data_IF_012068670524
#
_entry.id   IF_012068670524
#
_cell.length_a   1.000
_cell.length_b   1.000
_cell.length_c   1.000
_cell.angle_alpha   90.00
_cell.angle_beta   90.00
_cell.angle_gamma   90.00
#
_symmetry.space_group_name_H-M   'P 1'
#
loop_
_entity.id
_entity.type
_entity.pdbx_description
1 polymer ?
#
# COMPACT_ATOMS: atom_id res chain seq x y z
N UNK A 1 -13.03 -15.03 -15.58
CA UNK A 1 -13.88 -13.89 -16.98
C UNK A 1 -13.01 -12.99 -16.66
N UNK A 2 -13.16 -12.41 -17.92
CA UNK A 2 -12.30 -11.01 -17.80
C UNK A 2 -13.43 -10.22 -18.48
N UNK A 3 -13.70 -8.96 -17.41
CA UNK A 3 -14.35 -7.83 -17.66
C UNK A 3 -13.96 -6.50 -18.27
N UNK A 4 -13.97 -6.32 -19.38
CA UNK A 4 -13.25 -5.43 -20.34
C UNK A 4 -14.53 -4.24 -20.29
N UNK A 5 -13.41 -3.09 -20.23
CA UNK A 5 -14.51 -1.61 -21.08
C UNK A 5 -13.32 -0.80 -21.95
N UNK A 6 -13.96 0.02 -23.32
CA UNK A 6 -13.35 0.49 -24.22
C UNK A 6 -13.48 1.82 -23.90
N UNK A 7 -14.12 2.19 -23.25
CA UNK A 7 -14.43 3.16 -22.23
C UNK A 7 -14.84 3.33 -20.90
N UNK A 8 -14.69 4.62 -20.18
CA UNK A 8 -15.52 4.73 -19.01
C UNK A 8 -17.28 3.90 -18.75
N UNK A 9 -17.62 5.12 -20.66
CA UNK A 9 -19.34 5.09 -20.58
C UNK A 9 -19.71 3.85 -21.38
N UNK A 10 -18.73 2.97 -22.06
CA UNK A 10 -18.91 1.77 -22.43
C UNK A 10 -19.17 0.85 -21.78
N UNK A 11 -20.28 -0.15 -22.35
CA UNK A 11 -20.95 -1.46 -21.68
C UNK A 11 -19.44 -2.29 -21.40
N UNK A 12 -20.21 -3.01 -20.48
CA UNK A 12 -19.02 -4.04 -19.87
C UNK A 12 -18.94 -5.47 -20.84
N UNK A 13 -17.96 -5.82 -21.73
CA UNK A 13 -17.79 -6.84 -22.09
C UNK A 13 -17.27 -7.92 -21.74
N UNK A 14 -17.61 -9.55 -21.07
CA UNK A 14 -17.20 -10.34 -20.36
C UNK A 14 -16.91 -11.10 -21.44
N UNK A 15 -15.42 -11.43 -21.51
CA UNK A 15 -15.00 -12.82 -22.32
C UNK A 15 -14.53 -13.94 -21.03
N UNK A 16 -14.65 -15.01 -21.64
CA UNK A 16 -14.32 -16.56 -20.96
C UNK A 16 -12.76 -16.86 -21.63
N UNK A 17 -12.07 -17.81 -21.01
CA UNK A 17 -11.04 -18.11 -21.45
C UNK A 17 -10.40 -18.53 -22.38
N UNK A 18 -11.69 -19.45 -23.10
CA UNK A 18 -11.55 -19.62 -24.28
C UNK A 18 -12.05 -19.14 -25.37
N UNK A 19 -12.27 -17.53 -25.46
CA UNK A 19 -12.51 -16.84 -26.49
C UNK A 19 -11.54 -15.82 -26.42
N UNK A 20 -10.28 -15.35 -26.02
CA UNK A 20 -9.19 -14.70 -26.00
C UNK A 20 -8.24 -15.45 -25.34
N UNK A 21 -7.12 -15.38 -26.33
CA UNK A 21 -5.65 -16.04 -26.26
C UNK A 21 -5.26 -15.38 -24.58
N UNK A 22 -5.22 -14.07 -24.56
CA UNK A 22 -4.43 -12.93 -23.55
C UNK A 22 -5.02 -11.71 -23.33
N UNK A 23 -4.66 -10.87 -22.20
CA UNK A 23 -5.30 -9.52 -21.89
C UNK A 23 -4.43 -9.35 -20.86
N UNK A 24 -3.89 -7.70 -20.79
CA UNK A 24 -3.30 -7.09 -19.37
C UNK A 24 -3.09 -5.59 -20.21
N UNK A 25 -2.15 -5.19 -19.36
CA UNK A 25 -2.03 -4.03 -19.19
C UNK A 25 -0.83 -3.78 -19.80
N UNK A 26 -0.37 -2.49 -20.74
CA UNK A 26 0.99 -2.37 -21.73
C UNK A 26 2.40 -2.42 -20.74
N UNK A 27 1.97 -1.83 -19.08
CA UNK A 27 3.53 -1.81 -18.25
C UNK A 27 2.89 -2.52 -16.96
N UNK A 28 1.98 -3.96 -16.97
CA UNK A 28 1.28 -4.46 -16.10
C UNK A 28 1.15 -5.69 -16.07
N UNK A 29 0.45 -6.39 -15.77
CA UNK A 29 -0.31 -7.93 -15.19
C UNK A 29 -0.64 -8.49 -16.67
N UNK A 30 -0.14 -9.15 -16.93
CA UNK A 30 -0.27 -10.16 -18.26
C UNK A 30 -1.02 -11.62 -17.93
N UNK A 31 -2.46 -11.86 -18.33
CA UNK A 31 -2.81 -13.11 -18.24
C UNK A 31 -2.87 -13.62 -19.98
N UNK A 32 -2.44 -14.95 -19.41
CA UNK A 32 -2.64 -16.02 -20.63
C UNK A 32 -3.77 -16.69 -20.62
N UNK A 33 -4.78 -17.28 -21.76
CA UNK A 33 -6.02 -18.11 -21.23
C UNK A 33 -4.64 -19.58 -22.06
N UNK A 34 -4.74 -20.63 -20.53
CA UNK A 34 -4.34 -21.75 -20.83
C UNK A 34 -5.41 -22.74 -20.28
N UNK A 35 -5.48 -23.83 -20.51
CA UNK A 35 -5.42 -25.18 -20.35
C UNK A 35 -4.46 -26.01 -19.23
N UNK A 36 -4.73 -25.81 -18.12
CA UNK A 36 -4.35 -26.32 -16.87
C UNK A 36 -4.57 -27.40 -16.89
N UNK A 37 -3.58 -28.33 -17.12
CA UNK A 37 -3.54 -29.59 -16.76
C UNK A 37 -2.67 -30.05 -15.26
N UNK A 38 -2.85 -30.21 -14.10
CA UNK A 38 -2.26 -30.68 -12.99
C UNK A 38 -3.00 -31.70 -12.12
N UNK A 39 -3.18 -32.33 -11.43
CA UNK A 39 -3.35 -33.53 -10.46
C UNK A 39 -4.56 -33.03 -9.62
N UNK A 40 -5.74 -33.98 -10.35
CA UNK A 40 -6.93 -32.92 -9.99
C UNK A 40 -7.80 -31.73 -10.37
N UNK A 41 -7.33 -31.27 -11.17
CA UNK A 41 -7.61 -30.00 -11.61
C UNK A 41 -7.06 -29.87 -13.53
N UNK A 42 -8.04 -30.16 -14.17
CA UNK A 42 -7.98 -29.51 -15.72
C UNK A 42 -9.27 -28.31 -16.31
N UNK A 43 -8.77 -27.30 -16.36
CA UNK A 43 -9.33 -26.24 -16.78
C UNK A 43 -9.00 -25.31 -17.60
N UNK A 44 -9.85 -24.82 -18.74
CA UNK A 44 -9.17 -23.45 -18.89
C UNK A 44 -9.63 -22.52 -17.98
N UNK A 45 -8.40 -21.73 -17.79
CA UNK A 45 -8.43 -20.49 -16.86
C UNK A 45 -7.43 -19.36 -17.27
N UNK A 46 -8.07 -18.12 -17.05
CA UNK A 46 -6.83 -17.02 -16.86
C UNK A 46 -5.86 -17.14 -16.06
N UNK A 47 -4.50 -17.42 -16.26
CA UNK A 47 -3.55 -17.58 -15.54
C UNK A 47 -2.74 -15.84 -15.42
N UNK A 48 -1.97 -16.05 -14.25
CA UNK A 48 -1.23 -14.69 -14.88
C UNK A 48 -0.16 -15.48 -14.77
N UNK A 49 0.75 -14.36 -16.03
CA UNK A 49 1.92 -14.72 -16.65
C UNK A 49 3.33 -14.08 -15.97
N UNK A 50 4.16 -14.79 -15.48
CA UNK A 50 5.21 -14.05 -14.33
C UNK A 50 6.47 -14.04 -14.96
N UNK A 51 6.94 -14.86 -15.90
CA UNK A 51 7.80 -15.26 -16.74
C UNK A 51 7.52 -16.15 -17.81
N UNK A 52 8.35 -15.87 -19.26
CA UNK A 52 8.53 -17.29 -20.31
C UNK A 52 9.67 -16.78 -20.75
N UNK A 53 9.55 -18.06 -21.31
CA UNK A 53 11.31 -18.58 -22.02
C UNK A 53 11.16 -20.37 -21.86
N UNK A 54 12.22 -20.43 -21.86
CA UNK A 54 12.17 -22.42 -22.41
C UNK A 54 11.28 -22.90 -20.75
N UNK A 55 11.29 -22.09 -19.75
CA UNK A 55 10.40 -22.79 -19.09
C UNK A 55 9.39 -21.53 -18.54
N UNK A 56 7.95 -21.93 -18.76
CA UNK A 56 7.43 -20.59 -18.41
C UNK A 56 6.77 -20.47 -16.84
N UNK A 57 6.73 -19.46 -16.08
CA UNK A 57 6.26 -19.68 -14.55
C UNK A 57 5.01 -18.92 -14.85
N UNK A 58 4.05 -19.05 -14.31
CA UNK A 58 2.71 -18.56 -13.97
C UNK A 58 2.11 -18.36 -12.52
N UNK A 59 0.71 -17.98 -12.42
CA UNK A 59 0.69 -17.51 -11.22
C UNK A 59 -0.89 -17.86 -10.92
N UNK A 60 -1.36 -18.64 -10.65
CA UNK A 60 -2.66 -19.16 -10.58
C UNK A 60 -3.21 -18.35 -9.32
N UNK A 61 -4.46 -17.33 -8.83
CA UNK A 61 -4.69 -16.68 -7.78
C UNK A 61 -6.07 -17.56 -7.52
N UNK A 62 -5.94 -17.35 -6.12
CA UNK A 62 -7.36 -17.52 -5.32
C UNK A 62 -8.41 -16.85 -5.60
N UNK A 63 -9.59 -17.60 -5.79
CA UNK A 63 -10.63 -16.98 -6.37
C UNK A 63 -11.14 -16.39 -8.10
N UNK A 64 -9.91 -16.56 -8.15
CA UNK A 64 -10.01 -17.05 -10.08
C UNK A 64 -11.10 -18.13 -10.56
N UNK A 65 -10.59 -19.47 -9.80
CA UNK A 65 -11.47 -20.69 -10.06
C UNK A 65 -11.43 -21.15 -8.72
N UNK A 66 -12.81 -21.12 -8.40
CA UNK A 66 -13.20 -21.77 -7.21
C UNK A 66 -13.65 -23.00 -7.06
N UNK A 67 -13.45 -23.44 -7.96
CA UNK A 67 -13.17 -25.13 -8.36
C UNK A 67 -11.82 -25.68 -8.02
N UNK A 68 -11.13 -24.96 -7.53
CA UNK A 68 -9.55 -25.25 -7.40
C UNK A 68 -9.67 -26.01 -5.91
N UNK A 69 -9.02 -27.47 -5.83
CA UNK A 69 -9.17 -28.13 -4.61
C UNK A 69 -8.97 -27.58 -3.32
N UNK A 70 -7.79 -26.95 -3.55
CA UNK A 70 -7.49 -26.31 -2.76
C UNK A 70 -7.71 -25.13 -1.70
N UNK A 71 -8.07 -24.19 -2.82
CA UNK A 71 -8.33 -22.77 -2.24
C UNK A 71 -7.24 -22.27 -1.86
N UNK A 72 -6.04 -22.58 -2.48
CA UNK A 72 -4.81 -21.71 -2.22
C UNK A 72 -4.04 -21.29 -3.62
N UNK A 73 -3.29 -20.08 -3.37
CA UNK A 73 -2.74 -20.22 -4.58
C UNK A 73 -1.30 -20.77 -5.04
N UNK A 74 -1.59 -21.08 -6.20
CA UNK A 74 -0.13 -21.94 -6.43
C UNK A 74 0.30 -21.04 -8.24
N UNK A 75 1.87 -21.67 -7.99
CA UNK A 75 2.37 -21.80 -9.47
C UNK A 75 2.78 -22.32 -9.75
N UNK A 76 2.31 -22.36 -11.43
CA UNK A 76 2.73 -23.58 -12.34
C UNK A 76 4.31 -23.22 -13.12
N UNK A 77 4.90 -24.07 -13.09
CA UNK A 77 5.94 -24.36 -14.05
C UNK A 77 5.45 -25.33 -15.22
N UNK A 78 5.86 -24.27 -16.40
CA UNK A 78 5.33 -25.22 -17.90
C UNK A 78 7.04 -25.82 -18.70
N UNK A 79 7.42 -26.96 -18.46
CA UNK A 79 8.10 -27.11 -19.30
C UNK A 79 8.31 -27.30 -20.90
N UNK A 80 9.26 -27.28 -21.61
CA UNK A 80 9.43 -27.07 -23.59
C UNK A 80 7.90 -28.33 -23.69
N UNK A 81 8.18 -29.17 -22.94
CA UNK A 81 7.05 -30.54 -23.34
C UNK A 81 5.74 -30.48 -23.12
N UNK A 82 5.12 -28.84 -22.63
CA UNK A 82 4.28 -28.59 -22.41
C UNK A 82 3.97 -29.01 -21.13
N UNK A 83 4.85 -30.38 -20.12
CA UNK A 83 4.62 -30.79 -18.66
C UNK A 83 4.45 -29.42 -17.82
N UNK A 84 3.10 -29.90 -17.56
CA UNK A 84 3.00 -28.64 -16.50
C UNK A 84 3.87 -29.18 -14.73
N UNK A 85 4.01 -28.26 -13.88
CA UNK A 85 4.53 -28.59 -12.55
C UNK A 85 4.08 -27.79 -11.50
N UNK A 86 2.71 -28.04 -10.83
CA UNK A 86 2.67 -27.00 -9.55
C UNK A 86 3.46 -27.10 -8.16
N UNK A 87 3.34 -25.68 -8.13
CA UNK A 87 4.47 -25.44 -6.48
C UNK A 87 3.12 -24.79 -5.91
N UNK A 88 3.01 -25.42 -4.98
CA UNK A 88 1.83 -25.23 -3.66
C UNK A 88 2.75 -23.69 -3.17
N UNK A 89 2.25 -22.42 -2.93
CA UNK A 89 2.27 -21.27 -1.90
C UNK A 89 2.25 -21.64 -0.42
N UNK A 90 3.77 -21.33 -0.20
CA UNK A 90 3.59 -21.73 1.81
C UNK A 90 3.12 -21.01 2.39
N UNK A 91 1.95 -20.77 2.68
CA UNK A 91 0.98 -20.10 3.82
C UNK A 91 0.80 -20.94 4.96
N UNK A 92 0.77 -21.77 5.43
CA UNK A 92 0.49 -22.37 6.63
C UNK A 92 1.65 -23.54 7.49
N UNK A 93 1.76 -22.62 8.91
CA UNK A 93 3.02 -23.28 9.52
C UNK A 93 2.82 -24.34 9.43
N UNK A 94 1.62 -25.22 10.02
CA UNK A 94 1.73 -26.77 9.98
C UNK A 94 1.91 -27.52 9.08
N UNK A 95 1.75 -27.12 7.81
CA UNK A 95 1.88 -28.03 6.91
C UNK A 95 3.31 -27.35 5.43
N UNK A 96 3.95 -26.45 6.09
CA UNK A 96 5.11 -25.85 5.65
C UNK A 96 5.96 -26.36 5.21
N UNK A 97 6.77 -27.48 6.32
CA UNK A 97 7.90 -28.64 5.96
C UNK A 97 7.54 -29.35 4.92
N UNK A 98 6.24 -29.98 5.13
CA UNK A 98 6.07 -31.22 3.73
C UNK A 98 6.04 -30.68 2.34
N UNK A 99 5.66 -29.59 2.62
CA UNK A 99 4.97 -28.65 1.50
C UNK A 99 5.43 -28.07 0.99
N UNK A 100 7.40 -27.58 1.16
CA UNK A 100 8.31 -27.31 1.45
C UNK A 100 9.50 -28.17 0.49
N UNK A 101 9.27 -29.40 1.13
CA UNK A 101 10.14 -30.76 0.09
C UNK A 101 9.36 -31.20 -0.77
N UNK A 102 7.96 -31.06 -0.55
CA UNK A 102 7.80 -31.67 -2.25
C UNK A 102 7.64 -30.52 -3.40
N UNK A 103 7.56 -29.18 -2.62
CA UNK A 103 7.96 -28.33 -3.87
C UNK A 103 9.53 -28.04 -4.22
N UNK A 104 10.39 -28.47 -3.15
CA UNK A 104 11.88 -28.33 -3.48
C UNK A 104 12.25 -30.18 -4.58
N UNK A 105 11.29 -30.91 -3.92
CA UNK A 105 11.60 -32.23 -4.79
C UNK A 105 11.23 -32.22 -6.23
N UNK A 106 9.84 -31.09 -6.78
CA UNK A 106 9.60 -30.71 -7.71
C UNK A 106 10.55 -29.96 -8.58
N UNK A 107 11.28 -29.15 -8.05
CA UNK A 107 12.43 -27.90 -8.57
C UNK A 107 13.62 -28.45 -9.04
N UNK A 108 13.83 -29.57 -7.99
CA UNK A 108 15.20 -30.76 -8.21
C UNK A 108 14.95 -31.46 -9.65
N UNK A 109 13.77 -31.66 -9.54
CA UNK A 109 13.51 -33.08 -10.93
C UNK A 109 13.60 -32.17 -11.83
N UNK A 110 12.81 -30.54 -12.10
CA UNK A 110 12.75 -29.57 -12.93
C UNK A 110 14.30 -29.36 -13.77
N UNK A 111 15.16 -29.06 -12.44
CA UNK A 111 16.47 -28.26 -12.65
C UNK A 111 17.34 -29.43 -12.81
N UNK A 112 17.23 -30.75 -12.78
CA UNK A 112 18.02 -31.99 -12.19
C UNK A 112 19.52 -31.90 -13.35
N UNK A 113 19.51 -31.00 -14.82
CA UNK A 113 20.41 -30.85 -15.65
C UNK A 113 21.14 -29.66 -15.26
N UNK A 114 21.15 -28.90 -14.31
CA UNK A 114 21.78 -27.91 -14.01
C UNK A 114 22.27 -27.62 -12.23
N UNK A 115 23.07 -28.23 -11.89
CA UNK A 115 24.07 -28.30 -10.20
C UNK A 115 23.44 -27.15 -10.14
N UNK A 116 24.52 -26.33 -10.52
CA UNK A 116 24.19 -24.51 -10.41
C UNK A 116 23.69 -23.88 -9.43
N UNK A 117 22.20 -24.40 -9.64
CA UNK A 117 20.99 -23.89 -9.38
C UNK A 117 20.38 -24.51 -7.82
N UNK A 118 21.41 -25.72 -7.26
CA UNK A 118 20.82 -26.78 -6.15
C UNK A 118 20.90 -26.18 -4.87
N UNK A 119 21.66 -25.14 -5.06
CA UNK A 119 21.81 -24.53 -3.85
C UNK A 119 20.51 -23.08 -3.41
N UNK A 120 20.42 -22.57 -4.50
CA UNK A 120 19.07 -21.90 -4.49
C UNK A 120 17.69 -22.29 -4.13
N UNK A 121 17.68 -23.51 -4.75
CA UNK A 121 16.46 -24.37 -4.41
C UNK A 121 16.49 -25.36 -3.33
N UNK A 122 17.55 -25.68 -2.40
CA UNK A 122 17.63 -26.22 -1.39
C UNK A 122 17.14 -24.93 0.46
N UNK A 123 17.73 -24.13 -0.70
CA UNK A 123 17.19 -22.71 0.59
C UNK A 123 15.52 -21.78 0.36
N UNK A 124 15.48 -22.14 -1.15
CA UNK A 124 14.21 -21.08 -1.73
C UNK A 124 12.90 -20.96 -0.47
N UNK A 125 12.34 -20.00 -0.74
CA UNK A 125 10.59 -19.61 0.01
C UNK A 125 9.98 -19.85 -1.40
N UNK A 126 8.84 -20.84 -1.37
CA UNK A 126 8.16 -20.34 -2.71
C UNK A 126 7.05 -19.45 -2.32
N UNK A 127 7.64 -18.16 -2.78
CA UNK A 127 7.25 -16.78 -3.14
C UNK A 127 7.47 -16.40 -4.19
N UNK A 128 6.65 -15.49 -4.63
CA UNK A 128 7.03 -14.98 -6.20
C UNK A 128 8.13 -14.47 -6.93
N UNK A 129 8.43 -13.44 -5.96
CA UNK A 129 9.87 -13.02 -6.06
C UNK A 129 10.93 -14.10 -5.75
N UNK A 130 11.04 -15.02 -4.92
CA UNK A 130 12.09 -15.87 -5.12
C UNK A 130 12.02 -17.04 -6.48
N UNK A 131 10.89 -17.18 -6.71
CA UNK A 131 10.74 -18.00 -7.99
C UNK A 131 11.50 -16.91 -8.84
N UNK A 132 10.71 -16.42 -9.22
CA UNK A 132 10.85 -15.08 -10.73
C UNK A 132 12.80 -15.41 -10.96
N UNK A 133 13.37 -14.90 -9.13
CA UNK A 133 14.55 -15.04 -9.27
C UNK A 133 15.36 -16.41 -9.22
N UNK A 134 15.20 -17.58 -9.05
CA UNK A 134 15.23 -18.94 -9.59
C UNK A 134 15.00 -19.08 -10.80
N UNK A 135 13.96 -18.82 -11.90
CA UNK A 135 13.90 -19.01 -12.88
C UNK A 135 14.96 -18.05 -13.72
N UNK A 136 14.49 -16.92 -13.76
CA UNK A 136 15.65 -15.77 -14.99
C UNK A 136 16.73 -16.46 -14.42
N UNK A 137 17.42 -17.13 -12.91
CA UNK A 137 18.82 -17.38 -12.88
C UNK A 137 19.47 -18.71 -14.10
N UNK A 138 17.91 -19.53 -14.42
CA UNK A 138 18.05 -20.75 -15.02
C UNK A 138 17.90 -20.45 -16.85
N UNK A 139 17.00 -19.03 -16.81
CA UNK A 139 17.11 -18.87 -18.23
C UNK A 139 18.61 -17.83 -18.63
N UNK A 140 18.98 -17.52 -17.98
CA UNK A 140 20.91 -16.58 -17.82
C UNK A 140 21.86 -17.80 -18.21
N UNK A 141 21.23 -18.92 -17.48
CA UNK A 141 22.37 -20.18 -17.64
C UNK A 141 21.98 -20.95 -19.02
N UNK A 142 21.06 -21.16 -20.09
CA UNK A 142 20.48 -21.49 -21.11
C UNK A 142 20.56 -20.30 -22.08
N UNK A 143 19.80 -19.43 -22.19
CA UNK A 143 19.66 -18.32 -22.97
C UNK A 143 20.85 -17.34 -23.41
N UNK A 144 21.65 -17.44 -24.10
CA UNK A 144 23.03 -16.54 -24.26
C UNK A 144 22.32 -15.49 -25.01
N UNK A 145 20.91 -15.34 -25.72
CA UNK A 145 20.53 -14.71 -26.41
C UNK A 145 19.06 -13.41 -25.81
N UNK A 146 19.09 -13.80 -24.27
CA UNK A 146 17.97 -13.06 -23.67
C UNK A 146 16.34 -12.72 -24.26
N UNK A 147 16.11 -13.82 -25.15
CA UNK A 147 15.10 -14.12 -25.60
C UNK A 147 13.71 -14.39 -24.27
N UNK A 148 14.02 -14.25 -22.99
CA UNK A 148 13.46 -14.68 -22.26
C UNK A 148 12.82 -13.17 -21.70
N UNK A 149 11.35 -13.37 -21.64
CA UNK A 149 10.88 -11.71 -21.37
C UNK A 149 10.52 -12.03 -19.98
N UNK A 150 10.17 -11.37 -18.59
CA UNK A 150 10.11 -11.55 -17.23
C UNK A 150 8.96 -10.26 -17.28
N UNK A 151 7.72 -10.83 -17.08
CA UNK A 151 6.71 -10.04 -16.62
C UNK A 151 6.77 -9.41 -15.41
N UNK A 152 7.32 -8.76 -14.86
CA UNK A 152 7.45 -7.66 -13.17
C UNK A 152 5.97 -6.98 -13.56
N UNK A 153 5.06 -7.40 -12.21
CA UNK A 153 4.39 -5.85 -12.03
C UNK A 153 5.24 -4.93 -11.78
N UNK A 154 5.00 -3.79 -12.41
CA UNK A 154 5.96 -2.79 -12.43
C UNK A 154 5.02 -1.75 -11.36
N UNK A 155 6.08 -2.13 -9.98
CA UNK A 155 5.34 -1.42 -9.13
C UNK A 155 5.41 -0.37 -9.36
N UNK A 156 3.83 0.08 -9.36
CA UNK A 156 3.45 1.80 -9.58
C UNK A 156 4.56 2.47 -8.60
N UNK A 157 5.27 3.39 -9.56
CA UNK A 157 6.75 4.08 -9.00
C UNK A 157 6.32 4.64 -7.61
N UNK A 158 6.55 4.49 -6.86
CA UNK A 158 6.78 5.01 -5.51
C UNK A 158 5.75 6.64 -6.17
N UNK A 159 5.26 7.17 -5.99
CA UNK A 159 5.02 8.57 -5.85
C UNK A 159 4.69 9.50 -4.59
N UNK A 160 5.22 10.50 -4.97
CA UNK A 160 5.93 11.51 -3.46
C UNK A 160 5.26 12.67 -3.81
N UNK A 161 4.42 13.27 -2.76
CA UNK A 161 3.61 14.33 -3.42
C UNK A 161 4.17 15.16 -1.51
N UNK A 162 4.48 16.48 -1.94
CA UNK A 162 4.11 17.37 -0.84
C UNK A 162 3.00 18.75 -0.61
N UNK A 163 2.16 18.44 0.88
CA UNK A 163 1.33 19.50 0.83
C UNK A 163 1.41 20.59 2.00
N UNK A 164 2.03 21.45 1.79
CA UNK A 164 1.98 22.60 2.87
C UNK A 164 0.43 23.20 2.97
N UNK A 165 -0.03 23.05 4.28
CA UNK A 165 -1.25 23.38 4.71
C UNK A 165 -1.15 24.51 5.83
N UNK A 166 -2.78 25.20 5.56
CA UNK A 166 -2.87 26.15 6.81
C UNK A 166 -3.93 25.34 7.68
N UNK A 167 -4.78 25.73 8.66
CA UNK A 167 -5.27 24.80 9.55
C UNK A 167 -6.12 25.59 10.54
N UNK A 168 -7.56 26.54 10.86
CA UNK A 168 -8.45 26.56 11.64
C UNK A 168 -8.17 25.63 12.96
N UNK A 169 -7.80 25.76 14.30
CA UNK A 169 -7.53 24.69 14.93
C UNK A 169 -8.58 25.14 15.98
N UNK A 170 -9.59 24.09 16.77
CA UNK A 170 -9.92 24.37 18.38
C UNK A 170 -9.60 22.87 18.64
N UNK A 171 -8.99 23.65 19.63
CA UNK A 171 -8.59 22.82 21.29
C UNK A 171 -9.38 22.66 22.37
N UNK A 172 -9.45 21.42 22.91
CA UNK A 172 -9.91 21.35 24.05
C UNK A 172 -9.19 20.21 24.89
N UNK A 173 -8.70 21.30 26.03
CA UNK A 173 -7.44 20.84 27.14
C UNK A 173 -8.71 20.06 27.93
N UNK A 174 -8.12 18.90 28.57
CA UNK A 174 -8.50 17.51 29.27
C UNK A 174 -9.04 18.42 30.79
N UNK A 175 -7.96 19.23 30.90
CA UNK A 175 -7.86 19.85 32.45
C UNK A 175 -8.72 21.73 32.39
N UNK A 176 -9.10 21.83 31.42
CA UNK A 176 -9.87 23.29 31.35
C UNK A 176 -11.04 22.83 30.62
N UNK A 177 -12.06 23.81 30.79
CA UNK A 177 -13.43 23.74 30.92
C UNK A 177 -13.40 24.85 29.28
N UNK A 178 -13.91 24.30 28.19
CA UNK A 178 -13.87 24.84 26.97
C UNK A 178 -13.26 24.91 25.77
N UNK A 179 -13.82 25.14 24.59
CA UNK A 179 -12.74 25.09 23.77
C UNK A 179 -12.34 26.09 23.16
N UNK A 180 -11.19 26.13 22.53
CA UNK A 180 -10.12 27.14 22.82
C UNK A 180 -9.86 27.40 21.42
N UNK A 181 -9.87 28.17 20.07
CA UNK A 181 -9.46 28.82 18.97
C UNK A 181 -7.99 28.91 18.90
N UNK A 182 -7.48 28.48 17.59
CA UNK A 182 -6.25 28.23 17.24
C UNK A 182 -6.17 28.26 15.84
N UNK A 183 -4.94 28.63 15.41
CA UNK A 183 -4.40 27.89 13.93
C UNK A 183 -3.16 27.06 13.86
N UNK A 184 -3.01 26.42 13.19
CA UNK A 184 -1.41 25.22 12.54
C UNK A 184 -1.22 25.73 11.31
N UNK A 185 0.27 25.53 11.02
CA UNK A 185 0.91 25.87 10.00
C UNK A 185 1.51 24.50 9.65
N UNK A 186 1.82 23.93 8.23
CA UNK A 186 2.63 22.73 8.42
C UNK A 186 2.95 21.77 7.06
N UNK A 187 2.81 21.10 7.20
CA UNK A 187 3.48 20.08 5.69
C UNK A 187 3.17 18.44 5.61
N UNK A 188 2.54 18.04 4.85
CA UNK A 188 2.41 16.62 4.81
C UNK A 188 3.06 16.41 3.60
N UNK A 189 3.84 15.29 3.82
CA UNK A 189 5.01 14.32 2.98
C UNK A 189 3.68 13.43 2.53
N UNK A 190 3.16 12.90 1.56
CA UNK A 190 2.32 11.39 1.16
C UNK A 190 2.95 10.74 -0.09
N UNK A 191 3.02 9.64 0.06
CA UNK A 191 3.53 8.20 -0.79
C UNK A 191 2.42 7.35 -0.47
N UNK A 192 2.13 6.80 -1.93
CA UNK A 192 1.02 5.86 -2.29
C UNK A 192 1.40 4.25 -2.13
N UNK A 193 0.39 3.87 -1.40
CA UNK A 193 0.53 2.19 -1.48
C UNK A 193 0.46 1.41 -2.19
N UNK A 194 1.27 1.71 -3.34
CA UNK A 194 1.25 0.99 -4.55
C UNK A 194 1.11 -0.68 -4.65
N UNK A 195 1.45 -1.43 -2.87
CA UNK A 195 1.31 -2.88 -3.06
C UNK A 195 -0.19 -3.05 -2.84
N UNK A 196 -0.50 -2.49 -2.30
CA UNK A 196 -2.01 -2.52 -1.71
C UNK A 196 -3.34 -1.78 -2.65
N UNK A 197 -3.65 -0.77 -2.89
CA UNK A 197 -4.08 -0.35 -3.99
C UNK A 197 -3.55 1.39 -4.59
N UNK A 198 -3.39 1.90 -5.44
CA UNK A 198 -3.53 2.92 -6.05
C UNK A 198 -4.15 4.35 -4.71
N UNK A 199 -5.36 3.64 -4.50
CA UNK A 199 -6.45 4.15 -3.39
C UNK A 199 -6.07 4.94 -2.27
N UNK A 200 -5.03 3.70 -1.59
CA UNK A 200 -4.36 3.90 -0.21
C UNK A 200 -3.11 4.84 -0.58
N UNK A 201 -2.98 5.41 0.50
CA UNK A 201 -1.87 6.64 0.53
C UNK A 201 -1.56 6.54 2.50
N UNK A 202 -0.25 7.10 2.27
CA UNK A 202 0.06 7.53 3.97
C UNK A 202 0.74 8.34 3.57
N UNK A 203 0.67 9.25 4.82
CA UNK A 203 0.30 10.65 5.19
C UNK A 203 2.10 10.78 6.24
N UNK A 204 2.45 11.72 6.15
CA UNK A 204 3.50 11.67 7.34
C UNK A 204 3.44 13.45 7.27
N UNK A 205 3.03 13.97 8.69
CA UNK A 205 2.69 15.30 8.61
C UNK A 205 3.47 16.28 9.96
N UNK A 206 4.23 17.10 9.60
CA UNK A 206 4.57 18.20 11.08
C UNK A 206 3.76 19.37 10.57
N UNK A 207 3.62 19.75 12.00
CA UNK A 207 2.71 21.14 12.13
C UNK A 207 2.59 21.97 13.34
N UNK A 208 2.86 23.23 12.84
CA UNK A 208 3.24 23.93 14.45
C UNK A 208 1.73 24.62 14.86
N UNK A 209 1.53 24.17 15.77
CA UNK A 209 0.12 25.25 16.12
C UNK A 209 -0.05 26.03 17.08
N UNK A 210 -0.95 27.12 17.07
CA UNK A 210 -0.81 27.80 18.32
C UNK A 210 -2.44 27.98 18.68
N UNK A 211 -2.19 27.79 19.95
CA UNK A 211 -3.44 28.39 20.70
C UNK A 211 -3.14 29.66 21.67
N UNK A 212 -4.32 30.37 21.94
CA UNK A 212 -4.08 31.60 23.10
C UNK A 212 -4.01 30.17 24.77
N UNK A 213 -3.23 30.47 25.02
CA UNK A 213 -3.67 29.73 26.68
C UNK A 213 -3.82 30.77 27.26
N UNK A 214 -5.06 29.75 28.05
CA UNK A 214 -5.44 30.41 29.37
C UNK A 214 -4.80 29.33 30.54
N UNK A 215 -3.53 29.51 30.41
CA UNK A 215 -2.53 28.72 31.34
C UNK A 215 -3.24 29.36 32.73
N UNK A 216 -4.54 28.60 33.58
CA UNK A 216 -5.12 28.31 35.02
C UNK A 216 -4.26 27.16 35.42
N UNK A 217 -2.85 27.53 35.71
CA UNK A 217 -2.28 26.77 37.02
C UNK A 217 -3.00 27.22 37.94
N UNK A 218 -3.41 26.44 38.93
CA UNK A 218 -4.45 26.46 40.23
C UNK A 218 -3.29 27.21 41.33
N UNK A 219 -2.34 27.61 41.19
CA UNK A 219 -1.35 28.05 41.99
C UNK A 219 -0.88 29.74 41.39
N UNK A 220 -1.17 30.55 40.01
CA UNK A 220 -0.89 31.19 40.05
C UNK A 220 -1.89 32.45 39.76
N UNK A 221 -2.80 33.48 40.98
CA UNK A 221 -4.02 33.92 40.79
C UNK A 221 -3.92 35.41 39.54
N UNK A 222 -2.58 34.99 38.47
CA UNK A 222 -2.46 36.09 37.78
C UNK A 222 -2.92 35.54 36.18
N UNK A 223 -3.78 36.18 35.74
CA UNK A 223 -4.64 36.18 34.36
C UNK A 223 -4.01 36.63 33.28
N UNK A 224 -2.49 36.30 33.14
CA UNK A 224 -1.83 36.44 31.94
C UNK A 224 -2.18 35.65 30.94
N UNK A 225 -3.03 36.00 29.57
CA UNK A 225 -2.68 35.69 28.62
C UNK A 225 -1.64 35.15 27.94
N UNK A 226 -1.53 34.23 27.79
CA UNK A 226 -0.33 33.84 27.03
C UNK A 226 -0.74 33.25 25.36
N UNK A 227 0.47 32.54 24.84
CA UNK A 227 0.59 31.93 23.36
C UNK A 227 0.78 30.44 23.81
N UNK A 228 0.65 28.62 23.75
CA UNK A 228 1.22 27.92 23.55
C UNK A 228 1.54 27.85 22.13
N UNK A 229 1.96 26.59 21.95
CA UNK A 229 3.15 26.45 20.41
C UNK A 229 3.32 24.92 20.93
N UNK A 230 2.67 24.65 19.87
CA UNK A 230 3.11 23.15 19.76
C UNK A 230 3.40 22.48 18.66
N UNK A 231 4.17 21.69 18.40
CA UNK A 231 4.57 21.00 17.57
C UNK A 231 4.19 19.34 17.30
N UNK A 232 3.50 19.50 16.48
CA UNK A 232 2.76 17.76 16.13
C UNK A 232 3.36 17.24 14.76
N UNK A 233 3.17 16.14 15.27
CA UNK A 233 3.59 15.38 14.30
C UNK A 233 2.68 14.35 13.68
N UNK A 234 2.25 13.85 12.69
CA UNK A 234 1.18 12.93 11.81
C UNK A 234 1.55 11.62 11.63
N UNK A 235 0.56 10.90 11.61
CA UNK A 235 1.26 9.42 10.54
C UNK A 235 -0.48 8.90 10.28
N UNK A 236 -0.67 9.39 9.33
CA UNK A 236 -1.87 8.72 8.56
C UNK A 236 -2.11 7.76 7.58
N UNK A 237 -2.80 6.92 7.53
CA UNK A 237 -3.62 6.09 5.89
C UNK A 237 -4.72 6.83 5.78
N UNK A 238 -5.26 7.84 3.89
CA UNK A 238 -5.91 7.78 3.14
C UNK A 238 -6.45 7.02 2.65
N UNK A 239 -7.53 6.36 2.33
CA UNK A 239 -8.54 5.90 1.52
C UNK A 239 -9.49 7.06 0.45
N UNK A 240 -8.52 7.61 -1.06
CA UNK A 240 -9.27 8.18 -2.15
C UNK A 240 -9.72 7.27 -3.25
N UNK A 241 -11.45 8.50 -3.77
CA UNK A 241 -11.73 8.28 -4.59
C UNK A 241 -10.95 8.87 -5.83
N UNK A 242 -10.21 7.91 -6.74
CA UNK A 242 -9.51 7.94 -7.89
C UNK A 242 -9.83 9.17 -8.84
N UNK A 243 -10.90 9.09 -9.05
CA UNK A 243 -11.95 9.80 -10.53
C UNK A 243 -12.47 10.76 -10.43
N UNK A 244 -12.62 12.24 -10.87
CA UNK A 244 -13.09 12.91 -10.61
C UNK A 244 -12.53 14.25 -10.86
N UNK A 245 -13.23 15.48 -10.81
CA UNK A 245 -12.62 16.87 -10.18
C UNK A 245 -12.69 16.87 -8.61
N UNK A 246 -13.45 16.27 -8.06
CA UNK A 246 -13.90 16.74 -6.61
C UNK A 246 -13.80 15.21 -6.11
N UNK A 247 -12.27 14.76 -5.97
CA UNK A 247 -12.32 13.20 -5.29
C UNK A 247 -12.27 13.12 -3.28
N UNK A 248 -13.18 12.84 -2.67
CA UNK A 248 -13.53 12.89 -1.69
C UNK A 248 -12.70 11.44 -0.63
N UNK A 249 -11.85 11.66 0.24
CA UNK A 249 -11.24 11.01 1.06
C UNK A 249 -11.77 10.36 2.76
N UNK A 250 -11.03 9.47 3.24
CA UNK A 250 -11.31 9.89 4.48
C UNK A 250 -10.32 9.29 4.83
N UNK A 251 -9.44 9.54 6.01
CA UNK A 251 -8.41 9.52 6.84
C UNK A 251 -8.45 8.98 8.23
N UNK A 252 -7.32 7.82 8.81
CA UNK A 252 -7.31 7.20 10.10
C UNK A 252 -5.58 7.57 10.44
N UNK A 253 -5.32 7.58 11.93
CA UNK A 253 -3.93 7.84 12.04
C UNK A 253 -3.76 7.76 13.41
N UNK A 254 -2.44 8.62 13.64
CA UNK A 254 -2.33 8.67 15.13
C UNK A 254 -1.67 10.11 15.08
N UNK A 255 -1.31 10.78 16.53
CA UNK A 255 -0.63 11.86 16.25
C UNK A 255 -0.10 11.89 17.69
N UNK A 256 1.14 13.03 17.83
CA UNK A 256 1.91 13.03 18.65
C UNK A 256 2.54 14.32 18.84
N UNK A 257 2.38 15.45 20.25
CA UNK A 257 2.74 16.48 19.56
C UNK A 257 3.68 16.87 21.04
N UNK A 258 4.28 18.07 21.00
CA UNK A 258 5.51 18.43 21.86
C UNK A 258 4.91 19.97 22.17
N UNK A 259 4.66 20.21 23.29
CA UNK A 259 4.53 21.60 23.65
C UNK A 259 5.85 22.06 23.37
N UNK A 260 6.03 23.21 22.61
CA UNK A 260 7.93 23.73 22.30
C UNK A 260 7.95 25.20 23.64
N UNK A 261 7.18 25.64 23.75
CA UNK A 261 7.20 27.03 24.43
C UNK A 261 5.71 27.71 25.38
N UNK A 262 6.21 27.99 26.38
CA UNK A 262 5.42 28.45 27.41
C UNK A 262 5.83 30.08 27.52
N UNK A 263 5.36 31.31 27.18
CA UNK A 263 6.22 32.94 27.44
C UNK A 263 5.92 32.78 28.87
N UNK A 264 6.41 31.66 29.71
CA UNK A 264 6.22 32.01 31.21
C UNK A 264 7.51 30.94 31.69
N UNK A 265 8.68 32.02 32.49
CA UNK A 265 9.55 31.06 33.18
C UNK A 265 8.60 30.29 33.86
N UNK A 266 8.32 29.15 34.04
CA UNK A 266 7.76 28.30 35.09
C UNK A 266 9.04 27.24 35.40
N UNK A 267 9.60 27.53 36.31
CA UNK A 267 10.76 26.32 36.76
C UNK A 267 10.64 24.91 36.92
N UNK A 268 9.45 24.37 36.16
CA UNK A 268 9.59 23.09 35.87
C UNK A 268 8.68 23.15 34.52
N UNK A 269 9.42 23.65 33.70
CA UNK A 269 8.59 23.01 31.99
C UNK A 269 7.93 21.49 32.26
N UNK A 270 7.30 21.54 32.41
CA UNK A 270 6.89 19.97 32.58
C UNK A 270 6.17 20.27 30.88
N UNK A 271 7.34 18.59 30.21
CA UNK A 271 7.40 18.34 28.73
C UNK A 271 5.77 17.76 28.43
N UNK A 272 4.77 18.43 27.94
CA UNK A 272 3.41 17.96 28.23
C UNK A 272 3.92 17.29 26.73
N UNK A 273 3.49 15.70 26.62
CA UNK A 273 3.25 15.24 25.58
C UNK A 273 1.96 15.15 25.50
N UNK A 274 1.24 15.07 24.41
CA UNK A 274 0.41 14.79 23.62
C UNK A 274 0.53 13.23 22.41
N UNK A 275 -0.53 12.77 22.81
CA UNK A 275 -0.60 11.53 22.09
C UNK A 275 -1.95 11.08 21.57
N UNK A 276 -2.15 10.52 20.21
CA UNK A 276 -3.88 10.11 20.24
C UNK A 276 -3.62 10.06 18.92
N UNK A 277 -5.22 9.62 18.47
CA UNK A 277 -5.85 8.73 17.29
C UNK A 277 -6.32 10.24 16.70
N UNK A 278 -6.44 10.25 14.98
CA UNK A 278 -7.04 10.77 14.45
C UNK A 278 -8.08 10.15 13.73
N UNK A 279 -9.21 10.66 13.23
CA UNK A 279 -9.81 10.76 11.90
C UNK A 279 -10.54 11.51 11.34
N UNK A 280 -10.46 11.73 10.14
CA UNK A 280 -10.96 13.17 9.30
C UNK A 280 -11.39 12.48 7.93
N UNK A 281 -12.18 13.33 7.27
CA UNK A 281 -12.65 13.24 5.86
C UNK A 281 -12.12 14.62 5.09
N UNK A 282 -12.24 14.34 3.98
CA UNK A 282 -12.30 15.58 2.83
C UNK A 282 -12.33 15.19 1.60
N UNK A 283 -11.86 16.38 1.23
CA UNK A 283 -11.91 16.36 -0.45
C UNK A 283 -10.62 16.80 -1.24
N UNK A 284 -10.26 16.16 -2.22
CA UNK A 284 -8.88 16.86 -3.49
C UNK A 284 -9.84 17.31 -4.00
N UNK A 285 -9.64 19.01 -4.45
CA UNK A 285 -9.95 19.58 -5.91
C UNK A 285 -9.15 19.37 -6.62
N UNK A 286 -9.44 19.13 -7.82
CA UNK A 286 -8.05 18.75 -8.47
C UNK A 286 -8.29 19.82 -9.75
N UNK A 287 -6.98 20.73 -9.65
CA UNK A 287 -6.83 21.88 -10.27
C UNK A 287 -5.70 21.27 -11.58
N UNK A 288 -5.76 22.06 -12.78
CA UNK A 288 -5.17 21.72 -13.93
C UNK A 288 -3.21 21.45 -13.71
N UNK A 289 -3.03 21.66 -12.69
CA UNK A 289 -1.81 21.51 -12.33
C UNK A 289 -1.33 21.39 -11.04
N UNK A 290 -2.28 21.43 -10.05
CA UNK A 290 -2.05 21.24 -8.48
C UNK A 290 -3.59 20.40 -7.82
N UNK A 291 -3.51 19.86 -6.68
CA UNK A 291 -4.60 19.61 -5.97
C UNK A 291 -4.34 20.55 -4.77
N UNK A 292 -5.81 20.96 -4.54
CA UNK A 292 -6.07 21.84 -3.08
C UNK A 292 -7.05 20.63 -2.13
N UNK A 293 -6.55 19.90 -1.03
CA UNK A 293 -7.18 18.91 0.04
C UNK A 293 -7.58 20.11 0.44
N UNK A 294 -9.05 20.04 0.90
CA UNK A 294 -9.97 20.21 1.89
C UNK A 294 -10.40 19.43 3.06
N UNK A 295 -10.14 19.61 4.38
CA UNK A 295 -10.16 18.33 5.28
C UNK A 295 -10.49 18.96 6.54
N UNK A 296 -11.41 18.35 6.98
CA UNK A 296 -12.14 18.36 8.76
C UNK A 296 -11.29 16.89 9.25
N UNK A 297 -10.97 17.38 10.38
CA UNK A 297 -10.33 16.02 11.22
C UNK A 297 -10.42 16.28 12.74
N UNK A 298 -10.71 15.25 13.60
CA UNK A 298 -11.07 15.30 15.08
C UNK A 298 -10.01 14.31 15.31
N UNK A 299 -8.91 15.13 16.33
CA UNK A 299 -7.30 14.13 16.68
C UNK A 299 -8.49 14.05 18.44
N UNK A 300 -8.46 12.51 18.74
CA UNK A 300 -8.55 12.70 20.43
C UNK A 300 -7.16 12.25 20.58
N UNK A 301 -7.33 13.19 21.98
CA UNK A 301 -6.02 12.96 22.53
C UNK A 301 -5.79 12.56 24.12
N UNK A 302 -4.58 12.15 24.73
CA UNK A 302 -4.98 11.85 26.25
C UNK A 302 -4.55 13.09 27.02
N UNK A 303 -4.08 14.60 26.69
CA UNK A 303 -4.19 15.62 27.22
C UNK A 303 -5.18 16.93 26.68
N UNK A 304 -4.95 16.80 24.97
CA UNK A 304 -5.74 17.57 24.36
C UNK A 304 -6.22 17.11 23.38
N UNK A 305 -7.58 17.58 23.00
CA UNK A 305 -8.53 17.07 22.32
C UNK A 305 -8.53 17.96 20.82
N UNK A 306 -8.43 17.81 19.86
CA UNK A 306 -7.96 18.86 18.45
C UNK A 306 -9.61 18.63 17.58
N UNK A 307 -9.98 19.73 17.09
CA UNK A 307 -10.65 19.41 15.54
C UNK A 307 -10.05 20.34 14.66
N UNK A 308 -9.98 20.16 13.73
CA UNK A 308 -9.27 21.22 12.81
C UNK A 308 -9.94 20.70 11.06
N UNK A 309 -9.91 22.25 10.81
CA UNK A 309 -10.63 22.42 9.20
C UNK A 309 -9.17 23.13 8.24
N UNK A 310 -8.84 22.04 7.45
CA UNK A 310 -7.19 22.52 7.10
C UNK A 310 -7.77 22.49 5.56
N UNK A 311 -6.53 23.99 5.01
CA UNK A 311 -6.97 23.86 3.19
C UNK A 311 -5.01 23.99 3.01
N UNK A 312 -4.79 22.73 2.16
CA UNK A 312 -3.78 22.59 1.48
C UNK A 312 -3.57 22.81 0.28
N UNK A 313 -2.67 22.97 -0.19
CA UNK A 313 -1.71 22.75 -2.07
C UNK A 313 -0.93 21.47 -2.17
N UNK A 314 -1.27 20.98 -2.93
CA UNK A 314 -0.51 19.55 -3.18
C UNK A 314 0.39 19.72 -4.76
N UNK A 315 1.56 19.65 -4.79
CA UNK A 315 2.20 18.94 -5.45
C UNK A 315 3.13 17.92 -6.05
N UNK A 316 3.01 17.25 -6.54
CA UNK A 316 4.12 16.25 -6.93
C UNK A 316 5.48 16.39 -7.18
N UNK A 317 6.22 15.61 -6.10
CA UNK A 317 7.95 15.81 -6.69
C UNK A 317 8.49 14.76 -7.48
N UNK A 318 9.17 15.39 -8.32
CA UNK A 318 9.72 14.22 -9.73
C UNK A 318 10.72 13.77 -8.97
#
# INVERSE_FOLDING_TARGET
>A
ECLFKNSPQSEIITYIPEEIISYGYEKGLTYVSKEIDIPHFKKYVFIETLLTGNINLYYLKIGVCPEYPDGKSSFIAEAPSGKMIELKEDKNLKTENITRQQNRAKLNFLFTEYPELKSQIDNIRIDRKSLIKLFSNFHKIICADFSCVSYKEKNSPRRWWITPQAEAVINHYNDLNGWHPGFAIGSFVTTNLSKFSDRFVFNIGLELNTSPDYLYWTEFPSSKKGWSYTLTNYYTIESRVMNGTARPFFEIGVHHGYFIAQQYKAKNAINVYNWGIIAGIGMYLHLKKCELPIRIRYCYGNKVDMATLTIGYTFKLK
#
